data_IF_651402620575
#
_entry.id   IF_651402620575
#
_cell.length_a   1.000
_cell.length_b   1.000
_cell.length_c   1.000
_cell.angle_alpha   90.00
_cell.angle_beta   90.00
_cell.angle_gamma   90.00
#
_symmetry.space_group_name_H-M   'P 1'
#
loop_
_entity.id
_entity.type
_entity.pdbx_description
1 polymer ?
#
# COMPACT_ATOMS: atom_id res chain seq x y z
N UNK A 1 -60.42 22.44 -5.28
CA UNK A 1 -61.12 21.69 -6.70
C UNK A 1 -59.60 21.13 -7.64
N UNK A 2 -60.18 20.46 -8.30
CA UNK A 2 -59.29 19.40 -9.31
C UNK A 2 -58.53 20.36 -10.12
N UNK A 3 -57.75 19.24 -11.07
CA UNK A 3 -57.70 19.85 -12.42
C UNK A 3 -55.92 20.25 -11.83
N UNK A 4 -54.74 20.15 -12.53
CA UNK A 4 -54.32 19.39 -13.93
C UNK A 4 -53.11 18.89 -13.62
N UNK A 5 -52.28 18.11 -14.13
CA UNK A 5 -51.72 17.44 -15.44
C UNK A 5 -50.38 18.45 -15.91
N UNK A 6 -49.47 17.83 -15.43
CA UNK A 6 -48.48 16.94 -16.55
C UNK A 6 -47.50 17.66 -17.51
N UNK A 7 -46.66 16.95 -17.45
CA UNK A 7 -45.44 16.93 -18.68
C UNK A 7 -44.79 17.73 -18.74
N UNK A 8 -43.58 17.25 -18.66
CA UNK A 8 -42.26 17.89 -19.74
C UNK A 8 -41.89 19.22 -20.24
N UNK A 9 -40.50 19.19 -19.80
CA UNK A 9 -39.55 19.94 -20.10
C UNK A 9 -37.92 19.40 -19.51
N UNK A 10 -37.92 18.60 -21.13
CA UNK A 10 -36.64 18.57 -21.46
C UNK A 10 -36.02 20.19 -21.51
N UNK A 11 -34.78 19.83 -20.67
CA UNK A 11 -33.57 21.02 -20.68
C UNK A 11 -32.25 20.45 -21.32
N UNK A 12 -31.86 21.02 -21.79
CA UNK A 12 -30.43 20.91 -22.54
C UNK A 12 -29.07 21.41 -21.95
N UNK A 13 -27.92 21.24 -21.89
CA UNK A 13 -27.03 20.83 -20.75
C UNK A 13 -26.76 22.08 -21.03
N UNK A 14 -25.93 22.35 -20.01
CA UNK A 14 -24.51 23.31 -19.54
C UNK A 14 -23.15 23.20 -19.53
N UNK A 15 -22.15 22.82 -20.66
CA UNK A 15 -21.02 22.45 -20.18
C UNK A 15 -20.20 23.74 -19.63
N UNK A 16 -19.52 23.83 -18.62
CA UNK A 16 -19.06 24.38 -17.79
C UNK A 16 -18.15 23.58 -17.64
N UNK A 17 -16.48 23.40 -17.99
CA UNK A 17 -15.02 23.07 -17.96
C UNK A 17 -15.48 25.11 -17.09
N UNK A 18 -15.20 24.55 -16.00
CA UNK A 18 -14.37 25.91 -15.05
C UNK A 18 -13.65 25.10 -13.72
N UNK A 19 -11.77 24.95 -14.29
CA UNK A 19 -11.32 24.99 -13.60
C UNK A 19 -10.39 25.94 -12.97
N UNK A 20 -10.86 26.02 -11.78
CA UNK A 20 -9.97 27.70 -10.60
C UNK A 20 -10.47 26.91 -9.21
N UNK A 21 -9.30 26.69 -8.59
CA UNK A 21 -8.75 27.09 -7.18
C UNK A 21 -8.78 27.87 -6.58
N UNK A 22 -9.21 28.53 -5.47
CA UNK A 22 -9.38 27.56 -4.08
C UNK A 22 -9.90 28.11 -3.37
N UNK A 23 -9.61 27.36 -1.63
CA UNK A 23 -10.07 28.41 -0.26
C UNK A 23 -10.84 27.91 0.26
N UNK A 24 -10.99 26.60 1.25
CA UNK A 24 -11.39 26.62 2.58
C UNK A 24 -12.83 25.75 2.45
N UNK A 25 -12.30 24.28 3.34
CA UNK A 25 -13.03 23.58 4.12
C UNK A 25 -14.54 22.96 3.60
N UNK A 26 -14.48 21.91 4.17
CA UNK A 26 -14.84 20.95 4.43
C UNK A 26 -15.21 19.59 4.34
N UNK A 27 -14.97 18.74 5.10
CA UNK A 27 -14.99 17.09 5.30
C UNK A 27 -15.93 16.55 3.92
N UNK A 28 -15.49 16.08 3.13
CA UNK A 28 -15.96 15.03 2.07
C UNK A 28 -15.27 13.39 1.85
N UNK A 29 -15.98 12.58 2.71
CA UNK A 29 -15.92 11.31 2.54
C UNK A 29 -16.50 11.05 0.69
N UNK A 30 -15.06 11.03 0.16
CA UNK A 30 -15.41 10.13 -0.78
C UNK A 30 -15.33 8.65 -1.29
N UNK A 31 -16.61 8.40 -1.26
CA UNK A 31 -16.89 7.01 -1.64
C UNK A 31 -15.80 6.55 -2.99
N UNK A 32 -15.30 5.28 -2.97
CA UNK A 32 -15.37 4.54 -3.41
C UNK A 32 -15.97 4.32 -5.11
N UNK A 33 -15.83 5.18 -6.46
CA UNK A 33 -15.75 4.94 -7.73
C UNK A 33 -14.87 3.80 -8.10
N UNK A 34 -15.35 2.49 -7.96
CA UNK A 34 -15.09 1.17 -8.73
C UNK A 34 -15.92 1.45 -10.21
N UNK A 35 -14.33 1.54 -10.66
CA UNK A 35 -14.24 1.44 -12.54
C UNK A 35 -14.24 -0.02 -12.36
N UNK A 36 -14.65 -1.40 -12.57
CA UNK A 36 -14.00 -2.32 -13.29
C UNK A 36 -13.89 -2.03 -14.47
N UNK A 37 -12.27 -1.62 -14.29
CA UNK A 37 -11.17 -2.01 -15.78
C UNK A 37 -10.75 -3.35 -15.54
N UNK A 38 -10.44 -4.56 -16.49
CA UNK A 38 -10.08 -5.16 -16.27
C UNK A 38 -8.32 -4.94 -16.34
N UNK A 39 -7.95 -4.49 -15.37
CA UNK A 39 -6.56 -4.05 -15.21
C UNK A 39 -5.76 -5.18 -14.55
N UNK A 40 -4.54 -5.52 -15.65
CA UNK A 40 -3.28 -5.74 -15.26
C UNK A 40 -2.75 -5.27 -14.25
N UNK A 41 -3.34 -5.79 -12.95
CA UNK A 41 -2.73 -5.32 -11.67
C UNK A 41 -1.61 -5.18 -11.34
N UNK A 42 -1.02 -4.37 -11.99
CA UNK A 42 0.59 -3.71 -11.82
C UNK A 42 0.68 -4.07 -10.51
N UNK A 43 1.62 -5.12 -10.08
CA UNK A 43 1.89 -5.16 -8.40
C UNK A 43 2.51 -4.01 -7.60
N UNK A 44 1.34 -3.78 -6.92
CA UNK A 44 1.65 -2.33 -6.16
C UNK A 44 2.75 -2.70 -4.94
N UNK A 45 4.41 -2.17 -4.59
CA UNK A 45 4.70 -2.76 -4.05
C UNK A 45 4.61 -2.18 -2.85
N UNK A 46 4.68 -0.54 -2.54
CA UNK A 46 3.67 -0.35 -1.30
C UNK A 46 2.78 -0.83 -0.40
N UNK A 47 1.11 -1.99 -1.28
CA UNK A 47 0.75 -2.69 -0.82
C UNK A 47 1.03 -3.86 -0.12
N UNK A 48 2.25 -4.09 -0.91
CA UNK A 48 2.92 -5.61 -0.05
C UNK A 48 4.07 -5.33 0.62
N UNK A 49 4.54 -3.96 0.73
CA UNK A 49 5.85 -3.61 1.66
C UNK A 49 4.68 -3.15 3.00
N UNK A 50 3.77 -2.85 2.82
CA UNK A 50 2.61 -2.59 4.06
C UNK A 50 1.72 -4.01 4.81
N UNK A 51 1.68 -5.02 3.93
CA UNK A 51 1.44 -6.33 4.51
C UNK A 51 2.64 -7.05 5.28
N UNK A 52 3.49 -6.83 4.61
CA UNK A 52 5.12 -7.48 4.87
C UNK A 52 5.46 -6.80 6.72
N UNK A 53 5.06 -5.90 6.83
CA UNK A 53 5.07 -4.77 8.11
C UNK A 53 4.08 -5.24 8.91
N UNK A 54 2.89 -5.17 8.54
CA UNK A 54 1.53 -5.74 9.07
C UNK A 54 2.00 -6.83 9.73
N UNK A 55 2.34 -7.96 9.24
CA UNK A 55 2.57 -9.47 9.38
C UNK A 55 3.58 -9.30 10.82
N UNK A 56 4.68 -8.71 10.86
CA UNK A 56 5.55 -8.07 11.04
C UNK A 56 5.20 -7.86 12.74
N UNK A 57 4.53 -6.48 12.57
CA UNK A 57 3.74 -6.22 13.45
C UNK A 57 2.85 -6.94 14.43
N UNK A 58 2.21 -8.32 14.06
CA UNK A 58 1.16 -9.26 14.31
C UNK A 58 1.84 -10.09 15.44
N UNK A 59 3.07 -10.31 14.90
CA UNK A 59 4.48 -10.84 15.71
C UNK A 59 4.91 -10.66 17.06
N UNK A 60 4.95 -9.43 16.72
CA UNK A 60 6.33 -8.37 18.01
C UNK A 60 5.61 -6.55 18.08
N UNK A 61 5.60 -6.25 18.72
CA UNK A 61 5.51 -4.58 19.21
C UNK A 61 6.32 -4.23 18.57
N UNK A 62 5.98 -3.23 17.95
CA UNK A 62 7.19 -2.20 17.10
C UNK A 62 6.31 -0.71 17.78
N UNK A 63 7.03 0.26 17.52
CA UNK A 63 7.40 1.68 18.14
C UNK A 63 6.97 2.34 16.46
N UNK A 64 6.55 3.54 16.24
CA UNK A 64 5.64 3.86 14.89
C UNK A 64 6.67 4.18 14.18
N UNK A 65 8.20 4.40 14.85
CA UNK A 65 9.49 5.10 13.84
C UNK A 65 9.91 3.51 13.17
N UNK A 66 10.12 2.49 14.22
CA UNK A 66 10.11 0.70 13.17
C UNK A 66 9.71 0.68 12.04
N UNK A 67 7.76 0.67 12.57
CA UNK A 67 6.94 0.61 11.76
C UNK A 67 7.17 1.07 10.39
N UNK A 68 7.31 2.73 10.77
CA UNK A 68 7.88 3.29 9.10
C UNK A 68 9.11 2.81 8.55
N UNK A 69 9.99 2.59 9.13
CA UNK A 69 11.80 2.43 8.65
C UNK A 69 11.32 0.99 8.02
N UNK A 70 10.46 0.13 8.84
CA UNK A 70 10.64 -1.33 7.88
C UNK A 70 9.35 -1.30 7.14
N UNK A 71 8.53 -0.83 6.62
CA UNK A 71 7.77 -0.62 5.42
C UNK A 71 8.54 0.29 4.48
N UNK A 72 9.54 1.12 5.16
CA UNK A 72 10.51 1.46 3.54
C UNK A 72 11.64 0.97 3.14
N UNK A 73 12.31 -0.62 4.36
CA UNK A 73 12.75 -1.65 4.33
C UNK A 73 11.90 -2.43 3.05
N UNK A 74 10.81 -3.07 3.63
CA UNK A 74 10.16 -3.87 2.71
C UNK A 74 9.93 -3.67 1.10
N UNK A 75 9.45 -2.21 1.26
CA UNK A 75 9.08 -1.22 -0.35
C UNK A 75 10.43 -1.56 -0.93
N UNK A 76 11.38 -1.08 -0.36
CA UNK A 76 13.03 -1.12 -1.22
C UNK A 76 13.03 -2.97 -1.31
N UNK A 77 12.89 -3.66 -0.70
CA UNK A 77 13.27 -5.04 -0.86
C UNK A 77 12.13 -5.66 -2.26
N UNK A 78 11.16 -5.44 -2.19
CA UNK A 78 10.32 -5.47 -3.32
C UNK A 78 10.60 -4.46 -4.84
N UNK A 79 11.03 -3.61 -4.81
CA UNK A 79 11.66 -2.97 -5.67
C UNK A 79 13.13 -3.64 -6.14
N UNK A 80 13.90 -4.11 -5.16
CA UNK A 80 14.95 -4.35 -5.62
C UNK A 80 15.07 -6.14 -6.09
N UNK A 81 14.20 -6.70 -5.83
CA UNK A 81 13.86 -8.08 -6.13
C UNK A 81 12.99 -8.20 -7.56
N UNK A 82 12.84 -6.93 -7.94
CA UNK A 82 12.20 -7.04 -9.09
C UNK A 82 13.07 -6.20 -10.02
N UNK A 83 14.04 -6.07 -9.50
CA UNK A 83 14.86 -5.23 -10.55
C UNK A 83 16.31 -6.22 -10.62
N UNK A 84 16.08 -7.26 -9.60
CA UNK A 84 17.02 -8.55 -10.06
C UNK A 84 16.92 -9.70 -10.43
N UNK A 85 17.38 -9.72 -12.19
CA UNK A 85 17.04 -10.26 -13.08
C UNK A 85 17.96 -11.94 -12.40
N UNK A 86 19.03 -12.23 -11.77
CA UNK A 86 19.49 -13.69 -11.79
C UNK A 86 19.58 -13.17 -10.02
N UNK A 87 19.40 -15.39 -10.35
CA UNK A 87 19.66 -15.54 -8.67
C UNK A 87 20.33 -15.14 -8.07
N UNK A 88 21.61 -14.95 -8.25
CA UNK A 88 22.32 -14.52 -7.31
C UNK A 88 21.99 -12.68 -6.77
N UNK A 89 21.75 -12.20 -7.88
CA UNK A 89 21.58 -10.72 -7.21
C UNK A 89 20.67 -10.77 -6.37
N UNK A 90 19.88 -12.08 -6.42
CA UNK A 90 18.43 -11.62 -5.63
C UNK A 90 18.63 -12.18 -4.09
N UNK A 91 19.84 -13.16 -4.29
CA UNK A 91 20.12 -13.35 -2.70
C UNK A 91 20.97 -12.52 -1.99
N UNK A 92 21.51 -11.55 -2.85
CA UNK A 92 22.90 -10.37 -2.36
C UNK A 92 21.04 -9.56 -1.53
N UNK A 93 20.39 -9.45 -2.34
CA UNK A 93 19.29 -8.43 -1.82
C UNK A 93 18.74 -8.79 -0.90
N UNK A 94 18.28 -10.46 -0.70
CA UNK A 94 17.70 -11.48 0.26
C UNK A 94 18.56 -10.94 1.94
N UNK A 95 20.20 -11.38 2.08
CA UNK A 95 20.83 -10.94 2.70
C UNK A 95 21.05 -9.78 3.40
N UNK A 96 21.17 -8.58 2.38
CA UNK A 96 20.95 -6.94 2.69
C UNK A 96 19.87 -7.14 3.80
N UNK A 97 18.42 -7.45 3.29
CA UNK A 97 17.18 -7.50 3.93
C UNK A 97 17.59 -7.90 5.28
N UNK A 98 17.61 -9.18 5.23
CA UNK A 98 18.14 -9.69 6.52
C UNK A 98 19.23 -9.17 7.48
N UNK A 99 20.33 -8.80 6.85
CA UNK A 99 20.75 -7.94 7.91
C UNK A 99 20.59 -6.99 8.25
N UNK A 100 19.65 -6.00 7.53
CA UNK A 100 18.97 -4.76 8.29
C UNK A 100 17.80 -4.98 8.94
N UNK A 101 17.05 -5.64 8.85
CA UNK A 101 16.27 -6.71 9.83
C UNK A 101 17.01 -6.87 11.29
N UNK A 102 17.82 -7.81 11.06
CA UNK A 102 18.73 -7.99 12.15
C UNK A 102 19.16 -6.22 13.10
N UNK A 103 19.27 -5.75 12.14
CA UNK A 103 19.96 -4.55 12.69
C UNK A 103 19.09 -3.67 13.47
N UNK A 104 17.66 -3.27 12.79
CA UNK A 104 16.70 -2.61 13.27
C UNK A 104 15.79 -3.27 14.43
N UNK A 105 15.89 -4.61 14.49
CA UNK A 105 15.18 -5.17 15.67
C UNK A 105 15.74 -5.78 17.02
N UNK A 106 15.34 -5.33 18.05
CA UNK A 106 16.04 -6.23 19.29
C UNK A 106 16.67 -7.62 19.19
N UNK A 107 17.66 -8.20 19.69
CA UNK A 107 17.47 -9.60 19.34
C UNK A 107 16.77 -10.66 19.85
N UNK A 108 15.70 -10.29 21.13
CA UNK A 108 14.36 -10.81 21.10
C UNK A 108 12.90 -10.62 20.10
N UNK A 109 13.54 -9.56 19.75
CA UNK A 109 12.47 -9.67 18.59
C UNK A 109 12.83 -10.22 17.40
N UNK A 110 13.95 -10.37 17.00
CA UNK A 110 14.43 -10.58 15.95
C UNK A 110 14.67 -12.43 15.80
N UNK A 111 14.92 -12.99 17.25
CA UNK A 111 14.70 -14.27 17.63
C UNK A 111 13.68 -14.75 17.43
N UNK A 112 12.06 -14.05 17.97
CA UNK A 112 10.49 -14.34 17.47
C UNK A 112 10.65 -14.69 15.87
N UNK A 113 10.98 -13.23 15.29
CA UNK A 113 11.28 -13.61 13.54
C UNK A 113 12.14 -14.97 13.29
N UNK A 114 12.60 -15.01 13.69
CA UNK A 114 13.73 -16.44 13.16
C UNK A 114 13.38 -17.88 14.01
N UNK A 115 12.40 -17.76 14.72
CA UNK A 115 11.72 -18.98 15.29
C UNK A 115 10.61 -19.33 14.42
N UNK A 116 10.24 -18.45 13.27
CA UNK A 116 9.43 -18.35 12.46
C UNK A 116 9.63 -18.63 10.85
N UNK A 117 10.40 -19.73 9.96
CA UNK A 117 11.42 -20.09 9.22
C UNK A 117 10.67 -19.21 8.30
N UNK A 118 9.47 -19.60 7.64
CA UNK A 118 8.28 -19.05 6.64
C UNK A 118 8.41 -17.79 6.52
N UNK A 119 8.18 -16.77 7.82
CA UNK A 119 7.55 -15.66 7.96
C UNK A 119 9.37 -14.83 7.67
N UNK A 120 10.44 -15.62 7.94
CA UNK A 120 11.66 -14.69 7.97
C UNK A 120 11.88 -14.83 6.31
N UNK A 121 11.58 -15.62 5.67
CA UNK A 121 11.85 -16.09 3.79
C UNK A 121 11.09 -15.03 3.50
N UNK A 122 9.55 -15.37 3.70
CA UNK A 122 8.95 -14.08 3.31
C UNK A 122 9.00 -12.62 3.59
N UNK A 123 9.76 -11.78 4.36
CA UNK A 123 10.68 -11.32 4.56
C UNK A 123 11.58 -10.20 3.94
N UNK A 124 12.36 -11.56 3.52
CA UNK A 124 13.77 -11.33 2.84
C UNK A 124 13.46 -11.87 1.85
N UNK A 125 13.20 -12.56 0.90
CA UNK A 125 12.96 -12.49 -0.46
C UNK A 125 11.53 -12.26 -1.25
#
# INVERSE_FOLDING_TARGET
MKKIIAAFILFVGCTLTANAQEIKSVNSQERKQSTEVVEIRKVDFNDLAKKDTHTLTKLIQLDEQKIKDLNGLFLYKHEALNKAKETRDKEQVSTIIEAKLRATLSPEQMEKVANQPNLLHQLTH
#
